data_IF_815043946746
#
_entry.id   IF_815043946746
#
_cell.length_a   1.000
_cell.length_b   1.000
_cell.length_c   1.000
_cell.angle_alpha   90.00
_cell.angle_beta   90.00
_cell.angle_gamma   90.00
#
_symmetry.space_group_name_H-M   'P 1'
#
loop_
_entity.id
_entity.type
_entity.pdbx_description
1 polymer ?
#
# COMPACT_ATOMS: atom_id res chain seq x y z
N UNK A 1 -27.95 29.20 0.97
CA UNK A 1 -26.59 29.44 -0.49
C UNK A 1 -25.45 30.21 -0.02
N UNK A 2 -24.81 29.38 -0.40
CA UNK A 2 -23.08 30.09 -0.40
C UNK A 2 -22.50 30.75 -1.49
N UNK A 3 -22.34 32.21 -0.80
CA UNK A 3 -21.41 32.90 -2.23
C UNK A 3 -21.31 32.47 -2.86
N UNK A 4 -21.16 32.45 -4.02
CA UNK A 4 -20.00 32.82 -6.14
C UNK A 4 -19.03 32.97 -6.18
N UNK A 5 -18.18 32.83 -4.70
CA UNK A 5 -17.04 33.45 -5.09
C UNK A 5 -15.50 32.43 -4.48
N UNK A 6 -15.91 30.75 -4.08
CA UNK A 6 -15.04 30.00 -3.62
C UNK A 6 -15.30 28.99 -3.64
N UNK A 7 -15.88 28.62 -4.89
CA UNK A 7 -15.95 26.90 -5.16
C UNK A 7 -15.75 27.07 -7.05
N UNK A 8 -13.91 26.67 -7.17
CA UNK A 8 -13.35 25.75 -8.33
C UNK A 8 -12.10 25.58 -7.90
N UNK A 9 -11.61 25.06 -6.95
CA UNK A 9 -10.25 24.27 -7.52
C UNK A 9 -10.12 23.55 -8.90
N UNK A 10 -9.65 24.41 -10.19
CA UNK A 10 -10.49 24.38 -10.90
C UNK A 10 -8.45 22.87 -11.28
N UNK A 11 -8.98 22.02 -11.95
CA UNK A 11 -8.15 20.80 -11.90
C UNK A 11 -6.92 20.80 -10.75
N UNK A 12 -7.91 20.69 -9.80
CA UNK A 12 -7.38 19.95 -8.72
C UNK A 12 -6.07 20.49 -8.00
N UNK A 13 -5.65 21.52 -8.31
CA UNK A 13 -4.74 22.17 -7.89
C UNK A 13 -3.22 21.58 -8.65
N UNK A 14 -3.53 20.46 -9.58
CA UNK A 14 -2.38 19.95 -10.79
C UNK A 14 -2.22 19.98 -11.98
N UNK A 15 -2.77 21.30 -12.35
CA UNK A 15 -2.88 21.88 -13.65
C UNK A 15 -3.55 23.15 -14.00
N UNK A 16 -3.02 23.65 -15.42
CA UNK A 16 -3.63 24.53 -16.03
C UNK A 16 -4.89 24.21 -16.69
N UNK A 17 -5.96 25.27 -16.43
CA UNK A 17 -7.00 24.98 -17.52
C UNK A 17 -7.52 26.14 -18.54
N UNK A 18 -7.05 24.89 -19.43
CA UNK A 18 -7.10 25.34 -20.97
C UNK A 18 -8.69 26.06 -21.54
N UNK A 19 -9.01 27.38 -21.78
CA UNK A 19 -10.12 27.73 -22.09
C UNK A 19 -10.72 27.59 -23.10
N UNK A 20 -9.48 27.50 -24.53
CA UNK A 20 -9.39 26.95 -25.75
C UNK A 20 -10.01 25.55 -25.91
N UNK A 21 -9.75 24.65 -25.20
CA UNK A 21 -10.00 23.01 -25.15
C UNK A 21 -11.24 22.72 -24.47
N UNK A 22 -11.29 23.69 -23.16
CA UNK A 22 -12.41 23.30 -22.56
C UNK A 22 -11.53 22.10 -21.24
N UNK A 23 -10.52 21.97 -21.22
CA UNK A 23 -9.95 21.05 -20.45
C UNK A 23 -9.11 21.08 -19.54
N UNK A 24 -8.71 20.17 -18.80
CA UNK A 24 -7.20 20.31 -17.77
C UNK A 24 -5.93 20.28 -18.61
N UNK A 25 -4.90 20.92 -18.62
CA UNK A 25 -3.43 20.55 -18.91
C UNK A 25 -2.90 20.29 -17.63
N UNK A 26 -3.05 18.72 -17.41
CA UNK A 26 -2.15 18.54 -15.68
C UNK A 26 -0.60 18.79 -16.32
N UNK A 27 0.09 19.07 -14.77
CA UNK A 27 1.36 19.21 -14.06
C UNK A 27 2.03 17.41 -14.54
N UNK A 28 3.00 17.35 -14.50
CA UNK A 28 4.01 15.92 -14.22
C UNK A 28 3.45 15.22 -13.30
N UNK A 29 3.07 14.05 -13.55
CA UNK A 29 2.51 12.88 -12.54
C UNK A 29 1.12 13.43 -12.04
N UNK A 30 0.51 13.94 -13.32
CA UNK A 30 -0.74 13.61 -12.76
C UNK A 30 -1.94 13.92 -13.79
N UNK A 31 -2.85 13.00 -13.87
CA UNK A 31 -3.74 12.43 -14.58
C UNK A 31 -5.01 12.84 -14.07
N UNK A 32 -6.39 12.92 -15.31
CA UNK A 32 -7.77 12.62 -15.29
C UNK A 32 -7.78 14.28 -15.89
N UNK A 33 -8.91 14.29 -16.09
CA UNK A 33 -10.33 15.54 -16.54
C UNK A 33 -9.46 16.78 -15.49
N UNK A 34 -9.58 16.43 -14.37
CA UNK A 34 -9.03 17.12 -13.37
C UNK A 34 -7.73 16.85 -12.73
N UNK A 35 -6.85 16.26 -13.30
CA UNK A 35 -5.71 16.28 -12.66
C UNK A 35 -5.80 16.17 -10.80
N UNK A 36 -6.98 14.64 -10.75
CA UNK A 36 -7.14 14.10 -9.51
C UNK A 36 -6.34 13.08 -9.20
N UNK A 37 -5.68 12.78 -10.56
CA UNK A 37 -4.65 11.30 -10.20
C UNK A 37 -3.45 12.13 -10.27
N UNK A 38 -2.85 11.57 -8.90
CA UNK A 38 -1.37 11.11 -8.81
C UNK A 38 -0.62 9.96 -9.41
N UNK A 39 -0.25 10.21 -10.48
CA UNK A 39 0.86 8.75 -11.18
C UNK A 39 1.94 8.76 -10.15
N UNK A 40 2.63 7.54 -9.76
CA UNK A 40 3.81 7.68 -9.48
C UNK A 40 5.28 7.90 -9.59
N UNK A 41 5.07 7.21 -11.48
CA UNK A 41 6.19 8.02 -12.41
C UNK A 41 5.61 8.15 -13.58
N UNK A 42 6.24 8.90 -14.49
CA UNK A 42 6.08 9.12 -15.85
C UNK A 42 6.87 8.82 -16.77
N UNK A 43 8.36 8.85 -16.16
CA UNK A 43 9.56 8.25 -16.88
C UNK A 43 10.77 7.02 -15.98
N UNK A 44 11.23 6.19 -16.46
CA UNK A 44 12.71 5.26 -15.46
C UNK A 44 13.40 6.58 -14.70
N UNK A 45 13.67 7.93 -14.63
CA UNK A 45 14.12 8.84 -14.34
C UNK A 45 13.53 9.12 -12.56
N UNK A 46 12.11 8.62 -12.87
CA UNK A 46 11.46 8.37 -11.51
C UNK A 46 11.31 7.81 -10.91
N UNK A 47 12.25 6.83 -10.81
CA UNK A 47 12.40 5.47 -10.73
C UNK A 47 13.55 5.36 -9.63
N UNK A 48 14.57 6.22 -9.63
CA UNK A 48 15.66 5.42 -8.83
C UNK A 48 16.30 4.35 -9.97
N UNK A 49 16.52 3.42 -9.08
CA UNK A 49 17.22 2.00 -9.53
C UNK A 49 16.36 1.09 -10.23
N UNK A 50 15.15 1.78 -10.45
CA UNK A 50 13.98 0.61 -11.10
C UNK A 50 14.12 1.29 -12.42
N UNK A 51 12.17 0.79 -12.70
CA UNK A 51 11.80 1.07 -14.38
C UNK A 51 10.34 1.74 -14.28
N UNK A 52 9.70 2.66 -15.15
CA UNK A 52 8.64 3.03 -14.53
C UNK A 52 7.30 1.64 -15.43
N UNK A 53 6.50 1.31 -15.02
CA UNK A 53 5.79 0.50 -15.98
C UNK A 53 4.47 0.45 -15.85
N UNK A 54 3.75 0.59 -16.58
CA UNK A 54 2.59 0.81 -16.76
C UNK A 54 1.32 -0.03 -16.24
N UNK A 55 1.21 -0.65 -15.61
CA UNK A 55 0.39 -1.10 -15.07
C UNK A 55 -0.94 -1.01 -15.94
N UNK A 56 -1.65 -1.76 -16.90
CA UNK A 56 -3.06 -1.09 -17.37
C UNK A 56 -4.02 -1.56 -16.69
N UNK A 57 -4.59 -0.74 -15.90
CA UNK A 57 -5.74 -1.01 -14.93
C UNK A 57 -7.11 -0.73 -15.73
N UNK A 58 -8.22 -1.17 -15.51
CA UNK A 58 -9.66 -1.15 -15.90
C UNK A 58 -10.04 0.63 -16.03
N UNK A 59 -9.61 0.64 -17.75
CA UNK A 59 -9.83 2.23 -18.10
C UNK A 59 -9.52 3.19 -17.88
N UNK A 60 -8.23 2.85 -17.01
CA UNK A 60 -6.88 3.93 -16.85
C UNK A 60 -5.19 3.46 -16.86
N UNK A 61 -4.19 3.93 -17.76
CA UNK A 61 -2.79 4.21 -17.55
C UNK A 61 -2.52 4.31 -15.96
N UNK A 62 -2.28 3.40 -15.44
CA UNK A 62 -1.42 3.72 -14.02
C UNK A 62 0.12 3.05 -13.88
N UNK A 63 0.77 4.24 -13.53
CA UNK A 63 2.28 3.96 -13.95
C UNK A 63 3.00 3.90 -12.66
N UNK A 64 3.63 2.81 -12.20
CA UNK A 64 4.74 2.83 -10.80
C UNK A 64 5.87 1.98 -11.29
N UNK A 65 6.50 2.26 -10.32
CA UNK A 65 8.21 2.03 -9.97
C UNK A 65 8.21 0.58 -9.91
N UNK A 66 9.02 -0.46 -10.36
CA UNK A 66 9.30 -1.91 -10.18
C UNK A 66 11.12 -1.69 -10.38
N UNK A 67 11.18 -2.32 -9.02
CA UNK A 67 12.97 -1.83 -8.89
C UNK A 67 13.60 -2.91 -9.18
N UNK A 68 15.08 -2.87 -9.43
CA UNK A 68 15.94 -3.69 -10.23
C UNK A 68 16.24 -4.75 -8.70
N UNK A 69 16.37 -5.75 -8.87
CA UNK A 69 16.92 -7.10 -7.80
C UNK A 69 18.37 -5.94 -6.45
N UNK A 70 18.13 -6.20 -5.61
CA UNK A 70 19.01 -5.30 -4.22
C UNK A 70 18.40 -3.94 -4.23
N UNK A 71 17.07 -3.64 -4.58
CA UNK A 71 16.59 -2.39 -4.77
C UNK A 71 14.84 -2.38 -4.39
N UNK A 72 14.51 -1.76 -3.41
CA UNK A 72 13.05 -1.31 -3.10
C UNK A 72 12.14 0.07 -2.41
N UNK A 73 11.24 0.14 -2.21
CA UNK A 73 10.45 1.15 -1.83
C UNK A 73 10.02 1.50 -3.37
N UNK A 74 9.00 2.54 -2.38
CA UNK A 74 8.17 3.54 -3.51
C UNK A 74 8.95 4.10 -5.01
N UNK A 75 10.14 4.61 -4.85
CA UNK A 75 10.88 4.88 -6.20
C UNK A 75 12.25 4.16 -6.29
N UNK A 76 12.38 2.90 -5.72
CA UNK A 76 13.19 2.24 -5.93
C UNK A 76 14.67 3.35 -5.20
N UNK A 77 14.36 4.01 -3.84
CA UNK A 77 15.85 4.62 -3.12
C UNK A 77 16.42 3.97 -2.27
N UNK A 78 15.83 2.98 -1.81
CA UNK A 78 16.08 1.89 -0.52
C UNK A 78 17.08 1.11 -1.31
N UNK A 79 17.93 0.75 -0.24
CA UNK A 79 19.18 -1.16 -0.93
C UNK A 79 18.29 -2.11 -0.33
N UNK A 80 18.70 -3.28 -0.64
CA UNK A 80 17.94 -4.43 -0.06
C UNK A 80 19.24 -4.99 0.00
N UNK A 81 19.39 -6.00 1.34
CA UNK A 81 20.54 -7.00 1.46
C UNK A 81 19.95 -8.48 0.50
N UNK A 82 18.74 -8.03 0.29
CA UNK A 82 18.44 -9.29 -0.65
C UNK A 82 18.28 -8.90 -2.02
N UNK A 83 19.50 -9.06 -2.90
CA UNK A 83 19.77 -8.85 -4.04
C UNK A 83 20.09 -9.96 -5.50
N UNK A 84 19.75 -11.48 -4.94
CA UNK A 84 20.04 -12.18 -5.40
C UNK A 84 18.55 -13.29 -5.11
N UNK A 85 18.43 -14.09 -6.06
CA UNK A 85 17.32 -15.21 -6.10
C UNK A 85 17.81 -16.01 -4.89
N UNK A 86 16.50 -16.30 -4.02
CA UNK A 86 16.76 -16.79 -2.42
C UNK A 86 16.92 -18.29 -3.04
N UNK A 87 18.02 -18.58 -2.81
CA UNK A 87 18.70 -20.69 -2.31
C UNK A 87 17.90 -20.90 -1.40
N UNK A 88 18.35 -20.21 -0.11
CA UNK A 88 18.20 -21.03 1.52
C UNK A 88 17.59 -19.44 2.33
N UNK A 89 16.68 -20.08 3.23
CA UNK A 89 16.26 -19.48 4.35
C UNK A 89 17.79 -18.68 5.38
N UNK A 90 17.98 -17.78 5.38
CA UNK A 90 18.99 -17.31 6.67
C UNK A 90 18.29 -16.68 7.72
N UNK A 91 19.11 -17.63 8.78
CA UNK A 91 18.37 -17.29 10.01
C UNK A 91 18.80 -15.52 10.84
N UNK A 92 17.49 -15.03 11.07
CA UNK A 92 18.34 -13.75 11.36
C UNK A 92 17.41 -13.45 13.20
N UNK A 93 18.40 -13.23 13.48
CA UNK A 93 17.64 -12.16 15.29
C UNK A 93 16.96 -11.01 15.02
N UNK A 94 16.21 -10.98 15.68
CA UNK A 94 15.29 -9.94 16.03
C UNK A 94 14.66 -9.22 14.28
N UNK A 95 14.41 -10.02 13.41
CA UNK A 95 13.71 -9.67 12.33
C UNK A 95 12.88 -10.81 12.11
N UNK A 96 11.91 -10.51 11.29
CA UNK A 96 11.30 -11.80 10.24
C UNK A 96 11.27 -11.94 9.11
N UNK A 97 11.98 -13.13 8.35
CA UNK A 97 12.13 -12.97 7.27
C UNK A 97 10.94 -13.99 6.62
N UNK A 98 10.09 -13.62 5.46
CA UNK A 98 9.23 -14.65 5.10
C UNK A 98 9.39 -14.50 3.49
N UNK A 99 9.70 -15.54 3.17
CA UNK A 99 9.46 -16.24 1.84
C UNK A 99 8.07 -16.68 1.44
N UNK A 100 7.48 -16.32 0.26
CA UNK A 100 5.85 -16.11 -0.08
C UNK A 100 6.54 -16.70 -1.68
N UNK A 101 6.21 -18.27 -2.33
CA UNK A 101 6.19 -18.61 -3.28
C UNK A 101 5.00 -18.73 -3.61
N UNK A 102 4.40 -18.28 -5.09
CA UNK A 102 3.23 -18.04 -5.39
C UNK A 102 2.94 -19.06 -7.19
N UNK A 103 2.24 -19.61 -7.35
CA UNK A 103 2.18 -20.14 -8.72
C UNK A 103 1.40 -18.56 -9.58
N UNK A 104 1.94 -18.41 -10.19
CA UNK A 104 1.49 -17.32 -10.96
C UNK A 104 2.30 -15.87 -11.29
N UNK A 105 1.82 -15.01 -12.61
CA UNK A 105 2.61 -13.71 -12.45
C UNK A 105 1.68 -12.62 -12.37
N UNK A 106 1.30 -12.59 -11.38
CA UNK A 106 0.14 -11.45 -10.66
C UNK A 106 0.80 -10.59 -9.58
N UNK A 107 0.15 -10.92 -7.83
CA UNK A 107 0.75 -11.08 -6.80
C UNK A 107 0.62 -11.66 -6.02
N UNK A 108 1.70 -11.43 -5.01
CA UNK A 108 1.37 -12.40 -3.68
C UNK A 108 1.38 -11.89 -2.38
N UNK A 109 0.58 -11.43 -1.44
CA UNK A 109 0.92 -11.11 -0.48
C UNK A 109 0.13 -11.72 1.26
N UNK A 110 0.94 -11.70 2.41
CA UNK A 110 0.20 -11.90 3.52
C UNK A 110 0.01 -10.75 4.28
N UNK A 111 -0.76 -11.25 5.36
CA UNK A 111 -1.11 -9.74 6.38
C UNK A 111 -0.71 -10.27 7.92
N UNK A 112 -0.98 -9.54 8.68
CA UNK A 112 -1.01 -9.69 10.15
C UNK A 112 -1.65 -9.11 11.08
N UNK A 113 -2.73 -10.04 11.76
CA UNK A 113 -3.10 -9.25 12.80
C UNK A 113 -3.04 -9.47 13.92
N UNK A 114 -3.14 -8.77 15.73
CA UNK A 114 -3.49 -9.54 16.70
C UNK A 114 -4.72 -10.07 17.15
N UNK A 115 -4.25 -11.12 17.72
CA UNK A 115 -5.83 -11.93 17.84
C UNK A 115 -6.62 -10.63 19.58
N UNK A 116 -7.58 -10.74 19.51
CA UNK A 116 -8.61 -10.07 19.86
C UNK A 116 -8.71 -8.43 19.74
N UNK A 117 -8.30 -8.05 18.30
CA UNK A 117 -8.45 -6.91 17.52
C UNK A 117 -9.35 -6.91 17.48
N UNK A 118 -10.59 -5.40 18.43
CA UNK A 118 -11.72 -4.74 18.56
C UNK A 118 -12.25 -4.31 16.97
N UNK A 119 -13.41 -4.53 17.14
CA UNK A 119 -14.42 -3.64 15.84
C UNK A 119 -13.85 -2.53 15.60
N UNK A 120 -13.44 -1.50 16.84
CA UNK A 120 -13.18 -0.05 16.70
C UNK A 120 -11.67 0.56 15.86
N UNK A 121 -10.94 -1.21 15.60
CA UNK A 121 -10.26 -0.34 14.20
C UNK A 121 -10.50 -0.09 13.25
N UNK A 122 -11.55 -0.50 13.07
CA UNK A 122 -11.98 0.42 11.52
C UNK A 122 -12.34 1.68 11.72
N UNK A 123 -11.90 2.64 12.66
CA UNK A 123 -12.40 3.89 12.80
C UNK A 123 -10.69 4.55 12.33
N UNK A 124 -10.06 3.81 12.40
CA UNK A 124 -8.49 4.68 11.91
C UNK A 124 -8.52 4.69 10.74
N UNK A 125 -7.51 5.53 10.09
CA UNK A 125 -6.77 6.70 11.00
C UNK A 125 -8.61 7.54 11.43
N UNK A 126 -7.96 7.99 13.16
CA UNK A 126 -9.42 8.66 13.39
C UNK A 126 -9.25 10.61 12.21
N UNK A 127 -10.34 10.29 11.64
CA UNK A 127 -10.31 11.52 10.73
C UNK A 127 -11.03 12.81 12.15
N UNK A 128 -10.01 13.06 13.12
CA UNK A 128 -10.09 14.64 13.48
C UNK A 128 -10.48 15.40 12.39
N UNK A 129 -11.61 16.23 12.05
CA UNK A 129 -12.19 16.80 10.94
C UNK A 129 -10.90 17.99 10.97
N UNK A 130 -10.87 18.66 10.18
CA UNK A 130 -9.38 19.57 9.58
C UNK A 130 -9.47 20.58 10.24
N UNK A 131 -8.05 20.57 11.07
CA UNK A 131 -8.31 21.78 12.47
C UNK A 131 -8.22 21.79 13.37
N UNK A 132 -7.50 20.27 14.15
CA UNK A 132 -7.49 19.69 15.20
C UNK A 132 -5.90 20.20 15.13
N UNK A 133 -5.00 20.96 16.28
CA UNK A 133 -3.86 21.68 16.59
C UNK A 133 -2.92 19.79 16.98
N UNK A 134 -1.92 20.04 16.22
CA UNK A 134 -0.91 18.75 16.80
C UNK A 134 -0.93 18.85 18.05
N UNK A 135 -1.79 17.92 19.17
CA UNK A 135 -1.25 17.49 20.07
C UNK A 135 -2.21 15.97 20.49
N UNK A 136 -2.17 15.37 21.54
CA UNK A 136 -3.21 14.43 22.40
C UNK A 136 -4.56 15.79 22.43
N UNK A 137 -5.36 14.84 21.45
CA UNK A 137 -6.85 15.76 22.07
C UNK A 137 -7.58 14.90 23.27
N UNK A 138 -7.84 15.90 24.48
CA UNK A 138 -8.28 15.80 25.56
C UNK A 138 -9.50 15.10 24.78
N UNK A 139 -10.18 14.20 24.93
CA UNK A 139 -11.40 13.75 24.30
C UNK A 139 -12.87 14.52 25.64
N UNK A 140 -13.33 15.06 25.29
CA UNK A 140 -14.96 15.57 26.46
C UNK A 140 -15.68 14.59 25.94
N UNK A 141 -16.26 14.03 27.27
CA UNK A 141 -16.44 12.80 27.20
C UNK A 141 -17.54 11.97 26.75
N UNK A 142 -18.39 13.03 25.91
CA UNK A 142 -19.89 13.21 25.45
C UNK A 142 -20.18 12.70 24.17
N UNK A 143 -19.56 12.48 23.16
CA UNK A 143 -19.48 11.83 21.92
C UNK A 143 -19.70 10.24 22.27
N UNK A 144 -20.91 9.73 21.96
CA UNK A 144 -21.45 8.40 21.96
C UNK A 144 -20.39 7.67 20.37
N UNK A 145 -18.79 7.75 20.80
CA UNK A 145 -18.07 6.41 19.97
C UNK A 145 -18.75 5.30 19.91
N UNK A 146 -19.41 4.74 20.92
CA UNK A 146 -19.86 3.29 20.48
C UNK A 146 -20.81 3.04 19.86
N UNK A 147 -21.99 4.02 19.61
CA UNK A 147 -23.07 4.63 18.60
C UNK A 147 -22.29 3.92 17.02
N UNK A 148 -21.34 4.34 16.66
CA UNK A 148 -20.20 4.41 15.59
C UNK A 148 -19.35 3.00 15.38
N UNK A 149 -19.55 2.51 16.33
CA UNK A 149 -18.70 1.09 16.22
C UNK A 149 -19.34 0.00 15.39
N UNK A 150 -18.63 -0.52 14.53
CA UNK A 150 -19.19 -1.24 13.85
C UNK A 150 -19.48 -2.61 14.68
N UNK A 151 -20.67 -3.19 14.84
CA UNK A 151 -21.07 -4.38 15.77
C UNK A 151 -20.69 -5.47 15.04
N UNK A 152 -20.82 -5.71 14.00
CA UNK A 152 -19.94 -7.01 13.21
C UNK A 152 -18.56 -7.31 13.46
N UNK A 153 -19.04 -8.95 13.76
CA UNK A 153 -17.17 -9.70 13.54
C UNK A 153 -16.32 -8.90 12.45
N UNK A 154 -15.10 -8.96 12.90
CA UNK A 154 -13.63 -9.00 11.95
C UNK A 154 -13.62 -9.74 10.52
N UNK A 155 -13.88 -9.19 9.58
CA UNK A 155 -13.48 -9.99 8.21
C UNK A 155 -12.50 -10.35 8.48
N UNK A 156 -11.56 -11.02 7.67
CA UNK A 156 -10.02 -11.36 7.52
C UNK A 156 -9.46 -10.20 6.73
N UNK A 157 -9.56 -9.51 6.33
CA UNK A 157 -8.81 -8.39 5.51
C UNK A 157 -8.90 -6.96 6.94
N UNK A 158 -9.98 -7.08 7.78
CA UNK A 158 -10.30 -5.57 8.47
C UNK A 158 -9.26 -5.61 9.12
N UNK A 159 -8.59 -4.20 9.53
CA UNK A 159 -7.61 -4.15 10.21
C UNK A 159 -6.04 -4.84 10.07
N UNK A 160 -5.53 -5.20 8.91
CA UNK A 160 -4.45 -6.39 9.18
C UNK A 160 -3.51 -5.06 7.91
N UNK A 161 -2.30 -5.41 8.81
CA UNK A 161 -1.04 -4.68 8.04
C UNK A 161 -0.24 -5.72 7.50
N UNK A 162 0.06 -5.45 6.10
CA UNK A 162 0.16 -6.41 5.39
C UNK A 162 1.51 -6.17 4.18
N UNK A 163 1.96 -7.28 3.87
CA UNK A 163 3.27 -6.82 2.95
C UNK A 163 2.75 -7.50 1.16
N UNK A 164 3.00 -6.72 0.61
CA UNK A 164 2.04 -6.94 -0.72
C UNK A 164 3.41 -6.84 -1.75
N UNK A 165 3.90 -8.40 -2.58
CA UNK A 165 4.61 -8.19 -3.35
C UNK A 165 4.13 -8.53 -4.84
N UNK A 166 4.47 -7.98 -6.05
CA UNK A 166 4.98 -8.30 -7.18
C UNK A 166 6.48 -8.54 -8.08
N UNK A 167 6.01 -8.85 -9.15
CA UNK A 167 7.07 -8.87 -9.90
C UNK A 167 7.15 -8.85 -10.90
N UNK A 168 8.01 -8.28 -12.21
CA UNK A 168 7.81 -8.63 -14.23
C UNK A 168 9.65 -8.71 -14.29
N UNK A 169 9.74 -10.26 -14.42
CA UNK A 169 10.43 -11.25 -14.54
C UNK A 169 11.47 -10.61 -13.11
N UNK A 170 12.87 -10.00 -13.61
CA UNK A 170 13.57 -9.59 -12.17
C UNK A 170 13.37 -8.27 -11.99
N UNK A 171 12.54 -7.16 -12.52
CA UNK A 171 11.78 -5.94 -11.78
C UNK A 171 10.97 -6.38 -10.67
N UNK A 172 10.96 -5.65 -9.88
CA UNK A 172 10.05 -6.20 -8.30
C UNK A 172 9.44 -4.87 -7.60
N UNK A 173 8.62 -5.23 -7.18
CA UNK A 173 7.41 -4.41 -6.24
C UNK A 173 6.96 -4.88 -5.04
N UNK A 174 7.54 -4.32 -3.96
CA UNK A 174 7.57 -5.27 -2.40
C UNK A 174 7.19 -3.99 -1.98
N UNK A 175 6.28 -4.00 -1.06
CA UNK A 175 5.55 -2.73 -0.01
C UNK A 175 4.72 -3.25 0.99
N UNK A 176 5.11 -2.35 2.11
CA UNK A 176 4.37 -2.54 3.67
C UNK A 176 2.83 -1.58 3.24
N UNK A 177 1.74 -2.24 3.52
CA UNK A 177 0.49 -1.77 3.69
C UNK A 177 -0.64 -2.12 4.73
N UNK A 178 -1.71 -1.86 4.53
CA UNK A 178 -2.19 -1.38 5.28
C UNK A 178 -3.65 -1.43 5.05
N UNK A 179 -4.77 -2.33 5.45
CA UNK A 179 -6.08 -2.12 5.28
C UNK A 179 -6.97 -2.12 6.01
N UNK A 180 -7.94 -1.70 6.47
CA UNK A 180 -8.81 -0.88 7.43
C UNK A 180 -9.97 -2.02 7.40
N UNK A 181 -10.60 -2.33 6.06
CA UNK A 181 -11.75 -3.15 5.91
C UNK A 181 -11.83 -4.34 4.65
N UNK A 182 -12.38 -4.05 3.68
CA UNK A 182 -12.62 -4.94 2.99
C UNK A 182 -12.16 -4.14 1.18
N UNK A 183 -11.74 -3.16 1.64
CA UNK A 183 -11.36 -2.40 0.27
C UNK A 183 -9.89 -2.70 -0.11
N UNK A 184 -9.44 -1.97 -1.37
CA UNK A 184 -7.99 -2.44 -1.67
C UNK A 184 -6.91 -2.09 -0.84
N UNK A 185 -5.88 -2.90 -0.49
CA UNK A 185 -4.86 -1.93 0.58
C UNK A 185 -4.53 -1.10 0.13
N UNK A 186 -3.91 -0.31 0.62
CA UNK A 186 -3.23 1.54 0.26
C UNK A 186 -1.70 0.87 1.52
N UNK A 187 -0.37 1.89 0.99
CA UNK A 187 0.37 1.55 1.50
C UNK A 187 0.23 2.71 2.65
N UNK A 188 1.36 2.21 3.63
CA UNK A 188 1.36 2.91 5.31
C UNK A 188 1.39 4.55 5.12
N UNK A 189 2.15 4.96 4.64
CA UNK A 189 1.87 6.54 4.14
C UNK A 189 0.78 7.35 4.14
N UNK A 190 -0.17 6.42 3.84
CA UNK A 190 -1.50 6.79 3.79
C UNK A 190 -2.51 6.94 4.72
N UNK A 191 -1.97 5.78 5.55
CA UNK A 191 -2.63 5.70 6.95
C UNK A 191 -2.25 6.55 7.98
N UNK A 192 -1.10 7.56 7.55
CA UNK A 192 -0.17 8.17 8.49
C UNK A 192 1.43 7.04 9.19
N UNK A 193 1.73 5.93 8.93
CA UNK A 193 2.78 5.45 8.56
C UNK A 193 3.84 5.38 7.80
N UNK A 194 4.34 4.41 8.09
CA UNK A 194 5.98 4.15 6.96
C UNK A 194 5.91 2.98 6.26
N UNK A 195 6.98 2.89 5.26
CA UNK A 195 7.31 1.62 4.86
C UNK A 195 8.71 0.91 6.15
N UNK A 196 7.94 0.39 6.46
CA UNK A 196 8.86 -0.25 8.07
C UNK A 196 9.57 -1.08 7.05
N UNK A 197 9.65 -1.78 6.26
CA UNK A 197 10.62 -3.60 5.72
C UNK A 197 12.15 -2.68 5.30
N UNK A 198 12.88 -3.52 5.69
CA UNK A 198 14.35 -3.71 6.14
C UNK A 198 15.19 -4.38 4.46
N UNK A 199 14.43 -5.26 4.01
CA UNK A 199 14.65 -5.73 2.80
C UNK A 199 13.55 -6.58 1.93
N UNK A 200 13.80 -6.07 0.84
CA UNK A 200 12.60 -6.80 0.07
C UNK A 200 13.07 -7.19 -1.38
N UNK A 201 12.56 -8.50 -1.87
CA UNK A 201 13.28 -8.73 -3.36
C UNK A 201 11.54 -9.52 -3.69
N UNK A 202 11.58 -9.65 -5.03
CA UNK A 202 10.52 -10.10 -5.87
C UNK A 202 11.19 -10.34 -7.06
N UNK A 203 10.72 -11.94 -7.48
CA UNK A 203 11.01 -12.09 -9.29
C UNK A 203 10.37 -13.48 -9.47
N UNK A 204 9.71 -13.12 -10.88
CA UNK A 204 9.22 -14.52 -11.75
C UNK A 204 10.22 -15.27 -12.57
N UNK A 205 10.05 -16.75 -12.52
CA UNK A 205 10.40 -17.72 -12.83
C UNK A 205 9.50 -18.71 -13.16
N UNK A 206 9.59 -19.47 -14.30
CA UNK A 206 9.17 -20.82 -14.56
C UNK A 206 7.36 -20.69 -14.32
N UNK A 207 7.23 -19.59 -14.63
CA UNK A 207 5.26 -19.62 -13.94
C UNK A 207 4.68 -19.06 -12.64
N UNK A 208 6.42 -18.95 -11.77
CA UNK A 208 6.19 -18.65 -10.10
C UNK A 208 6.54 -17.17 -9.70
N UNK A 209 5.86 -17.04 -8.90
CA UNK A 209 6.46 -15.25 -8.62
C UNK A 209 6.86 -15.52 -7.35
N UNK A 210 8.23 -15.70 -6.59
CA UNK A 210 8.57 -15.64 -5.63
C UNK A 210 8.47 -14.02 -4.89
N UNK A 211 8.22 -13.94 -3.67
CA UNK A 211 8.12 -12.67 -3.09
C UNK A 211 9.64 -13.19 -1.36
N UNK A 212 10.41 -12.13 -1.52
CA UNK A 212 10.75 -12.42 -0.02
C UNK A 212 11.21 -10.78 0.40
N UNK A 213 10.68 -10.84 2.04
CA UNK A 213 11.05 -9.44 2.77
C UNK A 213 11.35 -9.60 4.17
N UNK A 214 11.97 -8.80 4.88
CA UNK A 214 12.40 -8.47 6.12
C UNK A 214 11.88 -6.86 6.66
N UNK A 215 11.44 -7.21 8.10
CA UNK A 215 10.92 -6.57 9.04
C UNK A 215 10.85 -6.82 9.78
N UNK A 216 11.28 -5.69 11.24
CA UNK A 216 11.38 -5.83 12.14
C UNK A 216 10.44 -6.39 13.42
N UNK A 217 10.53 -6.95 14.62
CA UNK A 217 9.40 -7.87 14.95
C UNK A 217 8.56 -6.45 15.81
N UNK A 218 9.06 -5.10 16.26
CA UNK A 218 8.71 -4.54 16.88
C UNK A 218 8.02 -2.96 16.07
N UNK A 219 6.50 -2.64 15.70
CA UNK A 219 6.88 -1.37 15.35
C UNK A 219 6.39 -0.45 16.14
N UNK A 220 6.56 0.96 16.03
CA UNK A 220 5.75 1.96 16.53
C UNK A 220 4.91 2.65 15.49
N UNK A 221 5.12 1.91 14.18
CA UNK A 221 4.48 2.70 12.75
C UNK A 221 2.86 2.19 13.97
N UNK A 222 1.86 3.46 13.25
CA UNK A 222 0.45 3.59 13.77
C UNK A 222 -0.27 2.34 12.26
N UNK A 223 -0.16 1.86 11.69
CA UNK A 223 -0.28 1.14 10.20
C UNK A 223 -0.09 -0.15 10.88
N UNK A 224 1.01 -0.56 11.29
CA UNK A 224 1.62 -1.80 12.02
C UNK A 224 1.05 -2.43 13.20
N UNK A 225 1.39 -3.32 13.17
CA UNK A 225 1.32 -4.90 14.40
C UNK A 225 2.76 -5.12 14.56
N UNK A 226 3.28 -4.70 15.58
CA UNK A 226 4.20 -5.61 15.95
C UNK A 226 4.01 -7.20 16.45
N UNK A 227 4.94 -7.95 15.83
CA UNK A 227 4.81 -9.22 16.14
C UNK A 227 5.47 -10.01 17.37
N UNK A 228 4.67 -10.42 18.21
CA UNK A 228 4.79 -10.37 19.73
C UNK A 228 4.83 -12.09 20.15
N UNK A 229 5.11 -12.82 21.31
CA UNK A 229 4.32 -14.22 21.82
C UNK A 229 3.41 -14.19 21.97
N UNK A 230 2.48 -14.13 21.10
CA UNK A 230 1.10 -13.79 21.33
C UNK A 230 0.45 -13.88 20.17
N UNK A 231 -0.99 -14.86 20.21
CA UNK A 231 -1.64 -15.37 19.07
C UNK A 231 -2.01 -13.98 17.95
N UNK A 232 -1.52 -14.50 16.35
CA UNK A 232 -2.16 -13.75 15.55
C UNK A 232 -2.70 -14.33 14.39
N UNK A 233 -3.86 -13.95 14.02
CA UNK A 233 -4.47 -13.81 12.93
C UNK A 233 -3.20 -13.42 11.42
N UNK A 234 -3.01 -14.93 10.91
CA UNK A 234 -2.54 -14.22 9.38
C UNK A 234 -3.32 -14.71 8.49
N UNK A 235 -2.98 -13.86 7.25
CA UNK A 235 -3.70 -14.20 6.27
C UNK A 235 -2.42 -13.95 4.71
N UNK A 236 -3.45 -15.05 3.58
CA UNK A 236 -2.70 -14.19 2.57
C UNK A 236 -3.52 -13.95 1.32
N UNK A 237 -3.24 -13.85 0.19
CA UNK A 237 -3.79 -13.72 -0.86
C UNK A 237 -2.65 -13.84 -2.19
N UNK A 238 -3.36 -14.58 -2.76
CA UNK A 238 -2.14 -13.73 -4.14
C UNK A 238 -3.73 -14.35 -5.31
N UNK A 239 -3.05 -12.87 -6.56
CA UNK A 239 -3.86 -12.78 -7.86
C UNK A 239 -3.99 -14.03 -8.40
N UNK A 240 -5.20 -14.30 -9.59
CA UNK A 240 -5.42 -15.42 -10.22
C UNK A 240 -4.79 -15.26 -11.76
N UNK A 241 -4.48 -16.23 -12.08
CA UNK A 241 -4.39 -15.74 -13.91
C UNK A 241 -5.47 -14.83 -14.58
N UNK A 242 -4.46 -14.15 -15.43
CA UNK A 242 -5.76 -13.59 -16.21
C UNK A 242 -6.55 -14.59 -17.17
N UNK A 243 -7.68 -14.67 -16.85
CA UNK A 243 -8.82 -15.19 -17.82
C UNK A 243 -10.04 -16.67 -16.54
N UNK A 244 -8.70 -16.92 -15.47
CA UNK A 244 -9.05 -17.94 -14.95
C UNK A 244 -10.13 -17.52 -13.61
N UNK A 245 -11.29 -18.03 -13.24
CA UNK A 245 -11.74 -18.28 -11.58
C UNK A 245 -12.06 -18.81 -11.11
N UNK A 246 -12.31 -18.84 -9.84
CA UNK A 246 -12.15 -19.82 -8.83
C UNK A 246 -12.78 -20.97 -8.65
N UNK A 247 -13.29 -21.31 -9.91
CA UNK A 247 -14.12 -22.51 -10.66
C UNK A 247 -13.85 -23.13 -11.86
N UNK A 248 -12.57 -23.11 -12.24
CA UNK A 248 -12.13 -23.45 -13.73
C UNK A 248 -11.60 -24.33 -13.16
#
# INVERSE_FOLDING_TARGET
IVPRGKLTVRCSGNGKYNRQSGSCECDRLYTGRRCQYKLECDSDDDCGNGKCIDIKSTGSTVKQCFCKMGYFGRYCDKSSALNSKITDLTSYQAEVEVILKVRGLSYGAVGFRKKGTSTSCRNFPLILEDGAPEGPVKFNQDLDLQSFIPKGRLHAMDCTDMVIGMARGNLNRVFDGYTRDRSRPRRDSFWGGEDDLTAALAYEEDGETTIAFRRKMKSNDKADVSIDDEDMHVIWAFGQELGKTKND
#
